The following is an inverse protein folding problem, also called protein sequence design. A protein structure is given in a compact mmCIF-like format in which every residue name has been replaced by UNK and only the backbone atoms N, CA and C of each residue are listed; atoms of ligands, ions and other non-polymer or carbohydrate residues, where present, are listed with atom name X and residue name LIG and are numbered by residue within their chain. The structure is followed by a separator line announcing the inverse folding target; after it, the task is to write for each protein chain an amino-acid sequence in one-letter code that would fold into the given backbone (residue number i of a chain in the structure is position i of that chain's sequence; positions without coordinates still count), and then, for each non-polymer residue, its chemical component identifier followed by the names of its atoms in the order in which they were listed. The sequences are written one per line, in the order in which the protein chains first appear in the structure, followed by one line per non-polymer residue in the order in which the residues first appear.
data_IF_435440960176
#
_entry.id   IF_435440960176
#
_cell.length_a   1.000
_cell.length_b   1.000
_cell.length_c   1.000
_cell.angle_alpha   90.00
_cell.angle_beta   90.00
_cell.angle_gamma   90.00
#
_symmetry.space_group_name_H-M   'P 1'
#
loop_
_entity.id
_entity.type
_entity.pdbx_description
1 polymer ?
#
# COMPACT_ATOMS: atom_id res chain seq x y z
N UNK A 1 -0.45 9.35 11.16
CA UNK A 1 -1.22 10.00 12.02
C UNK A 1 -2.09 11.25 11.35
N UNK A 2 -2.92 10.79 10.10
CA UNK A 2 -3.88 11.44 9.82
C UNK A 2 -4.97 11.22 9.84
N UNK A 3 -5.25 11.33 11.02
CA UNK A 3 -6.81 11.49 11.64
C UNK A 3 -7.23 10.04 11.94
N UNK A 4 -6.38 8.75 11.88
CA UNK A 4 -7.09 7.89 12.38
C UNK A 4 -7.98 7.81 13.63
N UNK A 5 -8.72 6.99 13.33
CA UNK A 5 -9.79 6.56 13.93
C UNK A 5 -10.70 5.63 14.68
N UNK A 6 -9.63 4.59 15.14
CA UNK A 6 -10.00 3.27 15.67
C UNK A 6 -11.62 2.56 15.86
N UNK A 7 -12.55 3.22 16.52
CA UNK A 7 -13.83 2.71 16.91
C UNK A 7 -14.48 3.55 15.74
N UNK A 8 -14.52 4.36 15.19
CA UNK A 8 -15.17 5.14 14.07
C UNK A 8 -14.99 3.96 12.63
N UNK A 9 -13.64 3.40 12.63
CA UNK A 9 -12.94 2.42 11.87
C UNK A 9 -14.33 1.11 11.50
N UNK A 10 -13.68 0.84 13.51
CA UNK A 10 -14.88 -0.15 13.54
C UNK A 10 -16.16 -0.48 13.39
N UNK A 11 -16.50 0.49 14.21
CA UNK A 11 -18.39 0.99 13.80
C UNK A 11 -18.72 0.82 12.45
N UNK A 12 -18.10 1.58 11.50
CA UNK A 12 -18.08 1.59 10.02
C UNK A 12 -18.37 0.05 9.38
N UNK A 13 -16.92 -0.88 10.06
CA UNK A 13 -16.97 -2.10 9.36
C UNK A 13 -17.89 -3.42 9.95
N UNK A 14 -18.73 -2.97 11.14
CA UNK A 14 -19.74 -3.46 11.78
C UNK A 14 -21.07 -3.33 11.42
N UNK A 15 -21.34 -2.09 10.98
CA UNK A 15 -22.59 -1.56 10.07
C UNK A 15 -22.63 -1.94 8.66
N UNK A 16 -21.50 -2.20 8.49
CA UNK A 16 -21.28 -2.58 6.88
C UNK A 16 -21.33 -4.13 5.98
N UNK A 17 -20.89 -4.59 7.18
CA UNK A 17 -20.64 -6.31 6.94
C UNK A 17 -19.08 -6.11 6.29
N UNK A 18 -17.93 -5.08 5.82
CA UNK A 18 -17.05 -4.47 4.76
C UNK A 18 -16.02 -4.90 6.13
N UNK A 19 -14.81 -6.07 5.90
CA UNK A 19 -13.60 -6.20 6.51
C UNK A 19 -12.96 -5.14 6.14
N UNK A 20 -12.46 -4.21 7.19
CA UNK A 20 -11.85 -3.40 7.39
C UNK A 20 -10.45 -3.65 8.09
N UNK A 21 -9.11 -3.99 7.04
CA UNK A 21 -7.80 -3.80 8.04
C UNK A 21 -6.96 -2.35 8.13
N UNK A 22 -6.84 -1.85 9.42
CA UNK A 22 -6.77 -0.89 9.73
C UNK A 22 -5.04 -0.70 9.77
N UNK A 23 -4.54 0.83 9.29
CA UNK A 23 -3.02 0.89 9.20
C UNK A 23 -2.70 1.45 10.29
N UNK A 24 -1.07 1.45 9.97
CA UNK A 24 -0.59 1.88 11.37
C UNK A 24 1.18 2.61 10.83
N UNK A 25 1.61 3.65 11.68
CA UNK A 25 2.96 4.15 10.88
C UNK A 25 2.51 5.80 11.07
N UNK A 26 3.81 6.34 10.29
CA UNK A 26 4.10 7.58 9.68
C UNK A 26 3.69 7.85 8.17
N UNK A 27 3.06 8.37 7.74
CA UNK A 27 2.72 8.57 6.64
C UNK A 27 4.33 8.83 5.53
N UNK A 28 4.34 10.28 5.55
CA UNK A 28 5.66 10.81 4.86
C UNK A 28 5.96 12.21 5.55
N UNK A 29 7.31 12.97 5.22
CA UNK A 29 7.73 13.89 5.82
C UNK A 29 7.02 15.32 6.13
N UNK A 30 6.04 15.74 5.27
CA UNK A 30 5.26 17.13 5.30
C UNK A 30 4.07 16.32 6.09
N UNK A 31 3.84 15.36 6.83
CA UNK A 31 2.80 15.01 7.32
C UNK A 31 3.23 14.73 8.94
N UNK A 32 4.58 14.44 9.34
CA UNK A 32 4.66 14.46 10.06
C UNK A 32 4.57 15.85 11.70
N UNK A 33 3.99 15.11 12.69
CA UNK A 33 3.77 16.00 13.59
C UNK A 33 4.76 16.24 13.89
N UNK A 34 5.12 17.86 14.77
CA UNK A 34 6.18 18.26 15.40
C UNK A 34 6.15 17.88 16.62
N UNK A 35 5.01 17.21 17.50
CA UNK A 35 4.94 16.59 18.93
C UNK A 35 5.60 15.20 18.57
N UNK A 36 5.26 14.63 17.33
CA UNK A 36 5.76 13.06 16.96
C UNK A 36 7.27 13.89 17.06
N UNK A 37 8.06 14.47 17.06
CA UNK A 37 9.29 14.32 17.08
C UNK A 37 10.47 13.21 16.36
N UNK A 38 9.45 12.88 15.11
CA UNK A 38 10.56 11.47 14.43
C UNK A 38 12.00 11.68 14.00
N UNK A 39 12.08 13.31 13.66
CA UNK A 39 13.87 13.89 13.50
C UNK A 39 14.91 13.42 14.58
N UNK A 40 14.42 12.83 15.67
CA UNK A 40 14.99 13.29 16.99
C UNK A 40 14.74 12.20 17.92
N UNK A 41 13.54 11.28 18.07
CA UNK A 41 13.34 9.68 18.33
C UNK A 41 14.86 8.95 18.08
N UNK A 42 14.86 7.51 18.77
CA UNK A 42 15.68 6.76 18.35
C UNK A 42 14.61 5.62 17.20
N UNK A 43 14.99 5.25 16.55
CA UNK A 43 14.76 4.14 16.06
C UNK A 43 13.73 2.96 16.61
N UNK A 44 14.38 2.58 17.85
CA UNK A 44 13.93 1.80 18.98
C UNK A 44 12.51 2.38 19.46
N UNK A 45 12.75 3.59 20.03
CA UNK A 45 11.75 3.96 20.64
C UNK A 45 10.02 4.38 19.41
N UNK A 46 10.60 4.74 18.21
CA UNK A 46 9.48 4.79 17.05
C UNK A 46 9.13 2.94 17.04
N UNK A 47 10.02 2.10 16.97
CA UNK A 47 9.31 0.66 16.47
C UNK A 47 8.51 0.44 17.98
N UNK A 48 8.97 0.43 19.04
CA UNK A 48 8.37 -0.16 20.17
C UNK A 48 6.59 0.96 20.61
N UNK A 49 6.42 1.74 19.59
CA UNK A 49 5.44 2.38 19.38
C UNK A 49 4.35 1.70 18.68
N UNK A 50 5.24 1.56 17.48
CA UNK A 50 4.64 0.36 16.37
C UNK A 50 4.23 -0.85 16.71
N UNK A 51 5.02 -1.85 17.45
CA UNK A 51 4.71 -2.82 17.75
C UNK A 51 3.85 -3.32 19.19
N UNK A 52 3.43 -1.69 19.89
CA UNK A 52 2.75 -1.92 20.87
C UNK A 52 1.25 -1.74 20.41
N UNK A 53 0.99 -0.87 19.43
CA UNK A 53 -0.37 -0.78 18.58
C UNK A 53 -0.29 -1.68 18.15
N UNK A 54 0.67 -2.63 17.41
CA UNK A 54 -0.36 -3.87 16.57
C UNK A 54 -0.36 -4.78 17.70
N UNK A 55 0.41 -5.24 18.95
CA UNK A 55 -0.17 -6.37 19.72
C UNK A 55 -0.80 -5.56 21.03
N UNK A 56 -1.11 -4.76 21.22
CA UNK A 56 -2.37 -3.83 22.34
C UNK A 56 -3.22 -3.44 21.93
N UNK A 57 -3.29 -2.60 20.64
CA UNK A 57 -3.92 -1.61 20.46
C UNK A 57 -3.59 0.22 20.48
N UNK A 58 -4.24 0.73 19.56
CA UNK A 58 -4.51 2.21 19.55
C UNK A 58 -4.42 2.92 20.91
N UNK A 59 -3.96 3.71 21.63
CA UNK A 59 -4.27 3.82 22.65
C UNK A 59 -4.91 2.98 23.58
N UNK A 60 -6.04 3.65 24.52
CA UNK A 60 -6.85 2.70 25.59
C UNK A 60 -8.09 1.79 24.50
N UNK A 61 -8.05 1.61 23.24
CA UNK A 61 -9.06 1.03 22.63
C UNK A 61 -8.85 -0.23 22.25
N UNK A 62 -7.58 -0.89 22.49
CA UNK A 62 -7.71 -2.32 22.40
C UNK A 62 -7.85 -2.68 20.88
N UNK A 63 -8.12 -1.39 20.28
CA UNK A 63 -8.27 -2.39 18.46
C UNK A 63 -6.78 -2.10 17.81
N UNK A 64 -6.69 -3.49 17.15
CA UNK A 64 -5.10 -3.68 16.39
C UNK A 64 -4.83 -3.36 15.03
N UNK A 65 -3.83 -2.50 14.51
CA UNK A 65 -4.09 -2.62 13.42
C UNK A 65 -3.53 -4.17 12.54
N UNK A 66 -3.36 -4.02 11.23
CA UNK A 66 -3.68 -5.45 10.71
C UNK A 66 -2.27 -4.96 9.49
N UNK A 67 -1.94 -3.81 8.94
CA UNK A 67 -1.44 -3.54 8.56
C UNK A 67 0.14 -2.67 8.56
N UNK A 68 1.20 -2.28 8.21
CA UNK A 68 1.88 -0.98 8.58
C UNK A 68 2.18 -0.35 7.60
N UNK A 69 1.47 0.68 7.83
CA UNK A 69 1.41 1.61 6.43
C UNK A 69 -0.16 2.59 6.33
N UNK A 70 -0.22 3.64 5.56
CA UNK A 70 0.78 3.98 4.56
C UNK A 70 1.76 4.76 5.01
N UNK A 71 2.89 4.18 4.75
CA UNK A 71 4.25 5.58 4.66
C UNK A 71 5.21 5.20 3.46
N UNK A 72 5.93 6.37 3.34
CA UNK A 72 6.33 6.36 2.31
C UNK A 72 7.14 7.85 2.23
N UNK A 73 8.00 8.24 1.34
CA UNK A 73 8.79 9.35 1.40
C UNK A 73 7.98 10.71 0.53
N UNK A 74 8.45 12.16 0.62
CA UNK A 74 7.74 13.11 0.16
C UNK A 74 8.21 13.65 -1.20
N UNK A 75 9.71 13.37 -1.10
CA UNK A 75 10.98 13.66 -2.45
C UNK A 75 11.32 12.59 -3.00
N UNK A 76 11.92 13.68 -4.20
CA UNK A 76 12.59 11.94 -5.19
C UNK A 76 13.77 11.62 -4.69
N UNK A 77 14.15 11.55 -3.06
CA UNK A 77 14.77 10.55 -2.08
C UNK A 77 14.03 10.53 -1.38
N UNK A 78 14.51 9.74 -0.20
CA UNK A 78 14.54 8.76 0.98
C UNK A 78 15.18 10.14 2.10
N UNK A 79 14.31 10.62 2.67
CA UNK A 79 15.03 11.55 4.08
C UNK A 79 15.45 10.62 5.21
N UNK A 80 16.16 11.48 5.84
CA UNK A 80 16.76 10.84 7.09
C UNK A 80 15.75 10.59 8.26
N UNK A 81 14.20 11.53 8.21
CA UNK A 81 13.42 11.20 8.86
C UNK A 81 12.79 9.96 8.04
N UNK A 82 12.41 10.03 7.64
CA UNK A 82 11.80 9.41 6.50
C UNK A 82 12.50 7.25 6.79
N UNK A 83 13.83 8.04 6.53
CA UNK A 83 14.75 5.89 6.66
C UNK A 83 14.43 5.85 8.28
N UNK A 84 14.49 7.04 8.94
CA UNK A 84 14.41 6.35 10.22
C UNK A 84 12.98 5.49 11.16
N UNK A 85 12.01 5.90 10.33
CA UNK A 85 10.08 5.11 9.66
C UNK A 85 10.35 4.21 9.40
N UNK A 86 11.14 4.04 8.07
CA UNK A 86 11.63 2.54 7.69
C UNK A 86 12.13 1.45 8.23
N UNK A 87 13.37 1.93 8.62
CA UNK A 87 13.71 1.05 9.94
C UNK A 87 12.91 0.85 11.32
N UNK A 88 11.96 1.73 11.76
CA UNK A 88 11.34 1.54 12.74
C UNK A 88 10.27 0.63 12.58
N UNK A 89 10.08 0.43 11.13
CA UNK A 89 8.67 -0.35 10.40
C UNK A 89 9.29 -1.41 9.63
N UNK A 90 10.51 -1.55 9.85
CA UNK A 90 11.26 -3.32 9.58
C UNK A 90 11.42 -3.46 10.93
N UNK A 91 11.72 -2.98 12.13
CA UNK A 91 12.12 -3.93 13.79
C UNK A 91 10.44 -4.17 13.97
N UNK A 92 9.69 -3.18 13.54
CA UNK A 92 8.26 -3.69 13.68
C UNK A 92 7.21 -4.98 13.48
N UNK A 93 8.09 -5.18 11.83
CA UNK A 93 7.39 -6.33 11.22
C UNK A 93 8.10 -7.42 11.81
N UNK A 94 9.26 -7.26 11.77
CA UNK A 94 10.13 -8.22 12.18
C UNK A 94 10.10 -9.26 13.85
N UNK A 95 9.40 -8.15 14.67
CA UNK A 95 8.82 -8.11 16.09
C UNK A 95 7.32 -9.07 15.58
N UNK A 96 6.41 -8.91 14.88
CA UNK A 96 4.94 -9.17 14.62
C UNK A 96 4.56 -9.83 13.54
N UNK A 97 5.36 -9.86 12.58
CA UNK A 97 5.00 -10.49 11.36
C UNK A 97 3.79 -10.01 10.29
N UNK A 98 3.21 -8.94 10.97
CA UNK A 98 2.86 -7.41 10.05
C UNK A 98 3.40 -7.19 9.05
N UNK A 99 2.38 -7.63 7.71
CA UNK A 99 2.77 -6.64 6.57
C UNK A 99 3.27 -5.50 6.61
N UNK A 100 4.06 -4.92 5.57
CA UNK A 100 4.46 -3.33 5.21
C UNK A 100 3.29 -3.59 4.28
N UNK A 101 2.66 -2.09 3.97
CA UNK A 101 2.08 -2.17 2.82
C UNK A 101 1.93 -0.61 1.97
N UNK A 102 1.38 -0.16 1.19
CA UNK A 102 1.43 1.31 0.92
C UNK A 102 2.77 2.00 0.92
N UNK A 103 3.60 1.10 0.02
CA UNK A 103 4.77 2.14 0.27
C UNK A 103 4.90 3.56 -0.57
N UNK A 104 4.45 4.71 -0.01
CA UNK A 104 4.46 5.90 -0.80
C UNK A 104 5.21 5.87 -1.78
N UNK A 105 5.66 5.86 -3.13
CA UNK A 105 6.68 6.08 -3.65
C UNK A 105 6.23 6.48 -5.33
N UNK A 106 6.62 7.74 -5.04
CA UNK A 106 6.39 8.34 -6.29
C UNK A 106 7.67 8.59 -7.33
N UNK A 107 7.72 8.09 -8.75
CA UNK A 107 9.35 8.63 -9.71
C UNK A 107 10.24 7.14 -9.65
N UNK A 108 10.95 7.15 -10.03
CA UNK A 108 11.76 5.61 -10.62
C UNK A 108 12.62 5.46 -9.28
N UNK A 109 13.41 6.46 -8.11
CA UNK A 109 14.43 6.47 -7.49
C UNK A 109 13.86 5.65 -5.70
N UNK A 110 12.50 6.07 -5.86
CA UNK A 110 12.16 6.26 -4.16
C UNK A 110 11.91 4.20 -3.94
N UNK A 111 11.14 4.10 -4.74
CA UNK A 111 10.82 2.34 -3.99
C UNK A 111 11.73 1.43 -4.30
N UNK A 112 13.34 1.36 -5.14
CA UNK A 112 14.19 0.98 -4.83
C UNK A 112 14.69 1.22 -3.55
N UNK A 113 14.65 2.55 -3.14
CA UNK A 113 15.59 3.28 -2.18
C UNK A 113 15.21 2.72 -0.57
N UNK A 114 13.57 2.63 -0.73
CA UNK A 114 12.71 2.32 0.28
C UNK A 114 13.10 0.57 0.48
N UNK A 115 12.77 -0.13 -0.27
CA UNK A 115 13.10 -1.72 -0.47
C UNK A 115 14.75 -1.87 0.16
N UNK A 116 15.53 -1.11 -0.68
CA UNK A 116 17.16 -1.41 -0.26
C UNK A 116 17.02 -0.98 1.26
N UNK A 117 16.27 -0.29 2.10
CA UNK A 117 16.88 0.18 3.56
C UNK A 117 15.60 -0.88 4.31
N UNK A 118 14.91 -1.52 3.51
CA UNK A 118 13.81 -2.87 4.73
C UNK A 118 15.14 -3.88 4.40
N UNK A 119 15.50 -4.27 3.27
CA UNK A 119 16.49 -5.61 2.73
C UNK A 119 17.20 -5.40 3.91
N UNK A 120 17.97 -4.49 4.05
CA UNK A 120 19.32 -4.31 5.16
C UNK A 120 19.12 -4.83 6.36
N UNK A 121 17.71 -4.35 6.97
CA UNK A 121 16.88 -4.57 8.21
C UNK A 121 16.35 -6.16 8.41
N UNK A 122 16.19 -6.73 7.38
CA UNK A 122 16.35 -8.25 7.11
C UNK A 122 14.63 -8.03 6.93
N UNK A 123 14.12 -7.45 6.76
CA UNK A 123 12.81 -7.60 5.53
C UNK A 123 12.59 -8.86 5.28
N UNK A 124 11.78 -9.85 4.84
CA UNK A 124 10.92 -10.46 3.81
C UNK A 124 10.18 -9.70 2.77
N UNK A 125 10.68 -9.25 1.01
CA UNK A 125 9.75 -8.38 0.66
C UNK A 125 8.97 -9.17 0.18
N UNK A 126 8.35 -10.45 0.39
CA UNK A 126 7.40 -11.00 -0.34
C UNK A 126 5.86 -10.58 0.99
N UNK A 127 6.64 -10.13 2.12
CA UNK A 127 5.67 -8.97 3.16
C UNK A 127 5.49 -7.33 2.84
N UNK A 128 6.05 -7.10 1.35
CA UNK A 128 6.35 -5.38 1.50
C UNK A 128 4.74 -5.31 -0.16
N UNK A 129 4.58 -4.43 0.23
CA UNK A 129 3.57 -3.59 -1.21
C UNK A 129 4.42 -2.21 -1.22
N UNK A 130 4.60 -2.13 -2.60
CA UNK A 130 4.80 -0.78 -3.38
C UNK A 130 3.69 0.08 -3.96
N UNK A 131 3.16 0.99 -3.66
CA UNK A 131 1.69 2.11 -3.72
C UNK A 131 2.22 2.73 -4.94
N UNK A 132 1.13 3.12 -5.63
CA UNK A 132 1.48 4.04 -6.55
C UNK A 132 2.22 3.95 -8.26
N UNK A 133 2.31 2.40 -8.32
CA UNK A 133 2.85 2.11 -9.29
C UNK A 133 2.54 2.65 -10.49
N UNK A 134 1.55 3.09 -10.60
CA UNK A 134 1.51 3.89 -11.56
C UNK A 134 1.50 5.24 -12.11
N UNK A 135 2.17 5.54 -10.97
CA UNK A 135 3.01 6.97 -10.99
C UNK A 135 4.51 6.78 -11.85
N UNK A 136 4.88 5.66 -11.91
CA UNK A 136 6.26 5.42 -12.85
C UNK A 136 5.82 4.08 -13.52
N UNK A 137 4.92 4.40 -14.93
CA UNK A 137 4.49 2.96 -15.39
C UNK A 137 5.64 2.26 -16.57
N UNK A 138 6.87 2.15 -16.00
CA UNK A 138 7.82 1.75 -17.02
C UNK A 138 8.07 0.26 -16.31
N UNK A 139 7.69 -0.21 -17.01
CA UNK A 139 7.94 -2.30 -17.14
C UNK A 139 9.18 -2.44 -16.27
N UNK A 140 10.52 -2.32 -16.83
CA UNK A 140 11.68 -2.73 -16.56
C UNK A 140 11.58 -2.17 -15.20
N UNK A 141 11.23 -1.22 -14.56
CA UNK A 141 11.29 -0.63 -13.17
C UNK A 141 10.77 -1.52 -12.26
N UNK A 142 9.37 -1.83 -12.97
CA UNK A 142 7.91 -2.67 -12.33
C UNK A 142 8.42 -3.99 -12.10
N UNK A 143 9.33 -4.45 -12.86
CA UNK A 143 9.87 -5.84 -13.03
C UNK A 143 10.82 -6.24 -11.68
N UNK A 144 11.99 -5.11 -11.81
CA UNK A 144 13.03 -5.05 -11.37
C UNK A 144 12.21 -4.87 -9.42
N UNK A 145 11.34 -4.16 -9.50
CA UNK A 145 11.08 -4.30 -7.88
C UNK A 145 10.12 -5.77 -7.41
N UNK A 146 9.85 -6.16 -8.33
CA UNK A 146 9.04 -7.53 -8.04
C UNK A 146 9.99 -8.49 -8.38
N UNK A 147 11.26 -8.52 -8.98
CA UNK A 147 12.53 -9.83 -8.83
C UNK A 147 13.05 -9.45 -7.38
N UNK A 148 12.71 -8.20 -6.62
CA UNK A 148 13.01 -8.44 -5.24
C UNK A 148 12.64 -9.19 -4.10
N UNK A 149 11.01 -9.54 -4.82
CA UNK A 149 9.90 -10.24 -4.40
C UNK A 149 8.75 -9.29 -4.13
N UNK A 150 8.81 -7.88 -3.70
CA UNK A 150 7.62 -6.96 -3.58
C UNK A 150 6.41 -6.97 -4.56
N UNK A 151 5.40 -7.11 -3.71
CA UNK A 151 4.24 -6.63 -4.37
C UNK A 151 3.82 -4.85 -5.01
N UNK A 152 3.14 -5.11 -6.00
CA UNK A 152 3.44 -3.51 -6.51
C UNK A 152 2.28 -3.68 -6.52
N UNK A 153 1.20 -2.08 -6.40
CA UNK A 153 -0.04 -1.45 -5.77
C UNK A 153 -0.09 -0.58 -7.13
N UNK A 154 -1.12 -0.57 -8.50
CA UNK A 154 -1.88 -0.10 -9.18
C UNK A 154 -3.28 0.13 -8.33
N UNK A 155 -3.15 1.45 -7.76
CA UNK A 155 -4.14 1.34 -6.62
C UNK A 155 -4.52 3.13 -6.70
N UNK A 156 -4.18 3.27 -7.74
CA UNK A 156 -5.57 4.88 -8.48
C UNK A 156 -6.63 4.67 -9.53
N UNK A 157 -7.27 3.25 -9.55
CA UNK A 157 -7.97 2.73 -10.09
C UNK A 157 -9.04 3.97 -10.32
N UNK A 158 -9.50 4.47 -11.97
CA UNK A 158 -10.97 5.56 -11.78
C UNK A 158 -10.47 6.70 -11.06
N UNK A 159 -9.59 7.11 -10.75
CA UNK A 159 -8.74 8.33 -10.69
C UNK A 159 -8.33 9.21 -11.75
N UNK A 160 -8.07 8.87 -12.52
CA UNK A 160 -7.23 9.44 -13.87
C UNK A 160 -8.52 9.62 -15.13
N UNK A 161 -9.75 10.19 -14.61
CA UNK A 161 -10.80 10.44 -15.80
C UNK A 161 -11.66 8.95 -16.21
N UNK A 162 -11.56 7.81 -15.39
CA UNK A 162 -12.18 6.65 -15.89
C UNK A 162 -11.05 6.01 -17.11
N UNK A 163 -11.76 5.08 -17.83
CA UNK A 163 -11.04 4.29 -18.67
C UNK A 163 -10.62 5.05 -20.03
N UNK A 164 -9.77 6.30 -19.63
CA UNK A 164 -9.32 7.00 -20.29
C UNK A 164 -7.87 6.39 -21.22
N UNK A 165 -6.82 7.89 -22.10
CA UNK A 165 -5.93 6.99 -22.66
C UNK A 165 -4.92 6.53 -21.25
N UNK A 166 -4.57 6.86 -20.39
CA UNK A 166 -3.67 7.04 -19.59
C UNK A 166 -3.60 5.15 -18.60
N UNK A 167 -5.37 5.70 -18.31
CA UNK A 167 -5.56 3.84 -17.75
C UNK A 167 -5.80 3.33 -18.79
N UNK A 168 -6.09 3.06 -19.75
CA UNK A 168 -6.02 2.16 -20.88
C UNK A 168 -4.27 1.84 -21.27
N UNK A 169 -3.18 2.49 -20.69
CA UNK A 169 -1.85 2.09 -20.74
C UNK A 169 -1.72 1.57 -19.45
N UNK A 170 -2.09 1.45 -18.52
CA UNK A 170 -2.14 1.19 -17.02
C UNK A 170 -2.52 -0.37 -17.62
N UNK A 171 -3.72 -0.86 -18.06
CA UNK A 171 -4.29 -1.81 -18.57
C UNK A 171 -3.50 -2.93 -19.32
N UNK A 172 -2.62 -1.71 -20.25
CA UNK A 172 -1.85 -2.46 -21.31
C UNK A 172 -0.35 -3.25 -20.52
N UNK A 173 0.08 -2.29 -19.34
CA UNK A 173 1.36 -2.85 -18.65
C UNK A 173 0.77 -3.66 -17.78
N UNK A 174 -0.22 -3.81 -17.40
CA UNK A 174 -0.65 -4.90 -16.15
C UNK A 174 -0.60 -6.20 -17.27
N UNK A 175 -1.06 -5.73 -18.38
CA UNK A 175 -1.00 -7.34 -18.99
C UNK A 175 0.35 -7.98 -19.55
N UNK A 176 1.08 -6.87 -19.83
CA UNK A 176 2.24 -7.16 -20.50
C UNK A 176 3.35 -7.47 -19.18
N UNK A 177 3.05 -7.50 -17.84
CA UNK A 177 3.07 -7.88 -16.49
C UNK A 177 3.04 -9.16 -16.35
N UNK A 178 1.90 -9.50 -16.36
CA UNK A 178 1.08 -10.65 -16.70
C UNK A 178 1.69 -12.00 -17.77
N UNK A 179 2.34 -11.31 -18.49
CA UNK A 179 2.47 -12.41 -19.72
C UNK A 179 3.68 -12.42 -19.42
N UNK A 180 4.74 -11.72 -18.58
CA UNK A 180 6.24 -11.81 -17.60
C UNK A 180 6.44 -12.79 -16.54
N UNK A 181 4.99 -13.17 -16.05
CA UNK A 181 5.02 -14.25 -15.38
C UNK A 181 4.84 -13.51 -14.17
N UNK A 182 4.55 -12.23 -13.86
CA UNK A 182 4.38 -11.07 -12.27
C UNK A 182 2.57 -11.26 -11.87
N UNK A 183 2.22 -12.10 -12.34
CA UNK A 183 0.54 -11.68 -12.10
C UNK A 183 0.25 -11.82 -10.43
N UNK A 184 1.33 -12.78 -10.06
CA UNK A 184 1.15 -12.88 -8.22
C UNK A 184 1.53 -11.95 -7.65
N UNK A 185 2.29 -10.97 -8.01
CA UNK A 185 2.21 -10.20 -7.00
C UNK A 185 1.89 -8.50 -7.70
N UNK A 186 0.71 -8.39 -8.31
CA UNK A 186 0.07 -7.50 -8.55
C UNK A 186 -1.32 -7.41 -7.21
N UNK A 187 -1.33 -6.04 -7.52
CA UNK A 187 -2.49 -6.15 -6.78
C UNK A 187 -3.23 -4.73 -7.10
N UNK A 188 -4.97 -4.61 -7.16
CA UNK A 188 -5.24 -3.67 -7.66
C UNK A 188 -6.25 -2.88 -6.39
N UNK A 189 -6.19 -1.44 -6.45
CA UNK A 189 -7.27 -0.62 -5.51
C UNK A 189 -7.52 0.92 -6.11
N UNK A 190 -7.98 1.35 -5.01
CA UNK A 190 -8.66 2.92 -5.86
C UNK A 190 -7.92 3.95 -5.29
N UNK A 191 -7.02 4.01 -3.75
CA UNK A 191 -6.75 5.20 -3.46
C UNK A 191 -7.54 6.31 -3.10
N UNK A 192 -9.22 5.77 -2.40
CA UNK A 192 -10.45 6.70 -2.28
C UNK A 192 -9.85 7.23 -1.22
N UNK A 193 -9.62 8.68 -1.15
CA UNK A 193 -9.06 9.49 0.46
C UNK A 193 -9.68 11.14 0.47
N UNK A 194 -10.45 11.04 -0.86
CA UNK A 194 -10.58 12.83 -0.99
C UNK A 194 -12.47 12.46 -1.57
N UNK A 195 -13.06 13.89 -0.82
CA UNK A 195 -14.78 13.90 -1.26
C UNK A 195 -15.07 13.82 -2.67
N UNK A 196 -14.36 13.97 -4.05
CA UNK A 196 -14.91 14.30 -4.98
C UNK A 196 -14.53 12.50 -5.63
N UNK A 197 -14.03 11.89 -4.67
CA UNK A 197 -13.60 10.45 -5.45
C UNK A 197 -14.91 9.33 -5.00
N UNK A 198 -15.79 10.10 -3.96
CA UNK A 198 -16.94 9.30 -3.42
C UNK A 198 -17.91 9.21 -4.53
N UNK A 199 -18.86 8.35 -5.12
CA UNK A 199 -20.14 8.41 -6.05
C UNK A 199 -20.64 9.23 -5.49
N UNK A 200 -21.44 9.28 -4.17
CA UNK A 200 -22.81 10.66 -3.89
C UNK A 200 -22.02 11.89 -4.27
N UNK A 201 -21.00 12.17 -4.76
CA UNK A 201 -20.19 13.43 -4.93
C UNK A 201 -19.53 13.58 -6.43
N UNK A 202 -20.15 12.34 -7.27
CA UNK A 202 -19.67 12.45 -8.53
C UNK A 202 -18.57 11.51 -9.11
N UNK A 203 -17.69 11.01 -8.21
CA UNK A 203 -16.77 10.15 -8.45
C UNK A 203 -16.74 9.02 -8.79
N UNK A 204 -15.77 8.26 -8.71
CA UNK A 204 -15.75 6.45 -9.47
C UNK A 204 -15.89 5.62 -8.04
N UNK A 205 -16.22 5.98 -6.73
CA UNK A 205 -16.47 5.24 -6.15
C UNK A 205 -15.78 4.03 -5.45
N UNK A 206 -15.86 2.97 -4.80
CA UNK A 206 -15.12 1.88 -3.96
C UNK A 206 -15.36 0.88 -5.33
N UNK A 207 -16.62 1.02 -5.97
CA UNK A 207 -16.63 0.25 -7.01
C UNK A 207 -16.34 -0.17 -8.35
N UNK A 208 -15.55 1.10 -8.50
CA UNK A 208 -15.23 1.45 -10.14
C UNK A 208 -14.18 0.30 -10.32
N UNK A 209 -13.06 -0.37 -9.36
CA UNK A 209 -12.83 -1.80 -10.27
C UNK A 209 -13.56 -2.80 -10.35
N UNK A 210 -14.59 -2.95 -10.03
CA UNK A 210 -14.94 -4.11 -10.04
C UNK A 210 -16.02 -4.00 -11.35
N UNK A 211 -16.65 -2.70 -11.13
CA UNK A 211 -17.57 -2.84 -12.25
C UNK A 211 -17.41 -2.00 -13.49
N UNK A 212 -16.19 -1.08 -13.67
CA UNK A 212 -14.61 -0.72 -14.78
C UNK A 212 -13.68 -1.28 -14.89
N UNK A 213 -12.69 -1.57 -14.59
CA UNK A 213 -11.52 -1.51 -14.07
C UNK A 213 -11.27 -2.87 -14.35
N UNK A 214 -11.87 -4.37 -13.70
CA UNK A 214 -11.55 -5.06 -13.96
C UNK A 214 -12.28 -6.22 -15.22
N UNK A 215 -13.32 -5.70 -15.33
CA UNK A 215 -14.44 -6.13 -16.65
C UNK A 215 -13.01 -5.56 -18.13
N UNK A 216 -12.48 -4.42 -18.37
CA UNK A 216 -11.70 -3.77 -19.18
C UNK A 216 -10.53 -4.68 -19.04
N UNK A 217 -10.19 -5.39 -17.81
CA UNK A 217 -9.03 -5.88 -18.05
C UNK A 217 -9.40 -7.23 -18.61
N UNK A 218 -10.17 -8.10 -18.44
CA UNK A 218 -10.64 -8.95 -19.22
C UNK A 218 -10.83 -9.38 -20.45
N UNK A 219 -11.38 -8.23 -20.98
CA UNK A 219 -11.27 -7.79 -22.58
C UNK A 219 -10.17 -7.52 -23.06
N UNK A 220 -8.75 -7.92 -22.23
CA UNK A 220 -7.52 -8.26 -22.80
C UNK A 220 -6.91 -9.87 -22.55
N UNK A 221 -7.98 -10.34 -22.48
CA UNK A 221 -8.02 -11.91 -22.61
C UNK A 221 -6.87 -12.53 -21.48
N UNK A 222 -7.25 -11.78 -19.94
CA UNK A 222 -6.65 -11.46 -18.52
C UNK A 222 -7.31 -13.12 -18.28
N UNK A 223 -6.97 -14.23 -17.73
CA UNK A 223 -8.07 -15.17 -17.49
C UNK A 223 -8.22 -14.68 -16.25
N UNK A 224 -10.04 -14.88 -15.59
CA UNK A 224 -10.32 -14.67 -14.47
C UNK A 224 -10.02 -15.37 -13.06
N UNK A 225 -8.83 -16.25 -13.25
CA UNK A 225 -8.08 -16.70 -12.05
C UNK A 225 -7.19 -15.97 -11.74
N UNK A 226 -6.71 -14.90 -12.55
CA UNK A 226 -5.45 -13.94 -12.75
C UNK A 226 -5.75 -12.79 -11.87
N UNK A 227 -6.84 -12.22 -12.47
CA UNK A 227 -8.02 -11.41 -12.18
C UNK A 227 -8.32 -11.62 -10.26
N UNK A 228 -8.95 -12.81 -10.01
CA UNK A 228 -9.43 -12.92 -8.56
C UNK A 228 -8.21 -13.15 -8.00
N UNK A 229 -6.90 -13.78 -8.58
CA UNK A 229 -5.29 -13.54 -7.53
C UNK A 229 -5.41 -12.51 -7.52
N UNK A 230 -5.21 -11.11 -8.44
CA UNK A 230 -5.19 -9.53 -8.10
C UNK A 230 -5.64 -9.02 -7.05
N UNK A 231 -7.00 -9.15 -6.96
CA UNK A 231 -7.46 -8.53 -6.18
C UNK A 231 -8.04 -9.47 -4.72
N UNK A 232 -7.76 -10.84 -4.63
CA UNK A 232 -8.05 -11.69 -3.41
C UNK A 232 -7.21 -12.46 -2.72
N UNK A 233 -6.54 -13.49 -4.17
CA UNK A 233 -5.30 -14.22 -3.20
C UNK A 233 -3.97 -13.37 -3.25
N UNK A 234 -3.54 -12.29 -3.67
CA UNK A 234 -2.32 -11.61 -3.53
C UNK A 234 -2.40 -10.68 -2.20
N UNK A 235 -3.14 -10.16 -2.12
CA UNK A 235 -3.82 -9.37 -1.08
C UNK A 235 -3.12 -10.31 0.28
N UNK A 236 -4.39 -11.29 -0.03
CA UNK A 236 -4.32 -12.11 1.17
C UNK A 236 -3.25 -12.61 1.66
N UNK A 237 -1.91 -13.65 0.57
CA UNK A 237 -1.17 -13.61 0.73
C UNK A 237 0.42 -13.12 1.38
N UNK A 238 0.19 -11.43 0.71
CA UNK A 238 0.84 -10.48 1.11
C UNK A 238 0.75 -10.20 2.74
N UNK A 239 -1.03 -9.73 3.38
CA UNK A 239 -1.32 -9.49 4.38
C UNK A 239 -1.24 -10.53 5.39
N UNK A 240 -0.97 -12.02 5.00
CA UNK A 240 -1.35 -13.17 6.04
C UNK A 240 -0.06 -13.89 6.01
N UNK A 241 0.82 -13.64 4.80
CA UNK A 241 2.31 -15.10 5.13
C UNK A 241 1.74 -16.23 4.14
N UNK A 242 0.31 -16.15 3.75
CA UNK A 242 0.15 -17.55 3.57
C UNK A 242 -0.72 -18.03 2.02
#
# INVERSE_FOLDING_TARGET
NIGRSPERVKALSERTGVKIVMGCGWYRGNYYLPEERIERRPVEDLADELIGELTDGVGDTGIKPGVIGEIGSEKTWVTGAEERVLRAVARAHLATGTAIGALHAIGPDIAPAQLTILEHEGVDMSRVAVAHSESYPHRAHLQGLMDRGAYIQFDNCGQFTGLGQFENQILDLIRDLIDAGYGNQIMLSHDTCKFPQFRIHGGPGFVYLLESFLPALAERDIPESVLTAMTNDNPRRWLTGQ
#
